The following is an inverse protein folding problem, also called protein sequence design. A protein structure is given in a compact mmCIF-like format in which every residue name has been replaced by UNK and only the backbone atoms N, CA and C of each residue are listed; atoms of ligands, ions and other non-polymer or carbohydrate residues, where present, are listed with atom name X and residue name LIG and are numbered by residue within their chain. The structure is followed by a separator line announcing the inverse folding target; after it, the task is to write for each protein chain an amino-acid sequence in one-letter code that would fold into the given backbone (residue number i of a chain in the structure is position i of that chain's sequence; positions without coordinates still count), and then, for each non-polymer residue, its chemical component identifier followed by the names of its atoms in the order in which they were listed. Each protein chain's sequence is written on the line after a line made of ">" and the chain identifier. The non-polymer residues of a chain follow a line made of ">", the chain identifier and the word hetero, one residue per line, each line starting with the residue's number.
data_IF_139822906129
#
_entry.id   IF_139822906129
#
_cell.length_a   1.000
_cell.length_b   1.000
_cell.length_c   1.000
_cell.angle_alpha   90.00
_cell.angle_beta   90.00
_cell.angle_gamma   90.00
#
_symmetry.space_group_name_H-M   'P 1'
#
loop_
_entity.id
_entity.type
_entity.pdbx_description
1 polymer ?
#
# COMPACT_ATOMS: atom_id res chain seq x y z
N UNK A 1 11.79 -14.72 13.08
CA UNK A 1 10.82 -13.61 14.03
C UNK A 1 9.66 -14.46 14.97
N UNK A 2 9.86 -14.18 16.01
CA UNK A 2 8.47 -15.32 16.59
C UNK A 2 7.30 -14.90 16.49
N UNK A 3 6.02 -15.63 16.41
CA UNK A 3 4.81 -15.02 16.23
C UNK A 3 4.15 -13.84 17.03
N UNK A 4 4.97 -13.41 18.79
CA UNK A 4 4.37 -12.78 19.74
C UNK A 4 5.15 -11.23 18.78
N UNK A 5 6.31 -11.22 18.18
CA UNK A 5 7.29 -10.35 17.86
C UNK A 5 6.27 -9.96 16.34
N UNK A 6 5.52 -10.61 15.87
CA UNK A 6 5.18 -9.89 14.85
C UNK A 6 3.75 -9.29 15.08
N UNK A 7 3.20 -10.01 16.01
CA UNK A 7 2.13 -9.07 16.16
C UNK A 7 2.33 -8.00 17.09
N UNK A 8 3.33 -7.64 17.89
CA UNK A 8 3.84 -6.70 18.29
C UNK A 8 4.16 -5.27 17.42
N UNK A 9 4.68 -6.01 16.42
CA UNK A 9 4.95 -4.76 15.50
C UNK A 9 3.44 -5.15 14.89
N UNK A 10 2.64 -5.14 14.41
CA UNK A 10 1.38 -4.86 13.84
C UNK A 10 0.84 -4.05 14.96
N UNK A 11 1.05 -4.28 16.25
CA UNK A 11 0.22 -3.55 17.05
C UNK A 11 0.75 -2.18 17.37
N UNK A 12 1.84 -1.77 17.39
CA UNK A 12 2.72 -0.86 16.93
C UNK A 12 2.59 0.39 15.85
N UNK A 13 1.56 1.41 15.71
CA UNK A 13 0.56 1.85 15.04
C UNK A 13 0.91 3.02 15.14
N UNK A 14 1.22 4.25 14.12
CA UNK A 14 1.36 5.38 14.08
C UNK A 14 0.47 6.56 14.44
N UNK A 15 -0.63 5.97 15.11
CA UNK A 15 -1.49 6.84 15.23
C UNK A 15 -2.47 6.38 16.64
N UNK A 16 -3.39 7.14 17.25
CA UNK A 16 -4.04 7.35 18.61
C UNK A 16 -5.28 6.89 18.75
N UNK A 17 -5.98 6.72 19.76
CA UNK A 17 -7.49 6.36 19.90
C UNK A 17 -8.23 5.49 18.96
N UNK A 18 -9.13 5.93 18.00
CA UNK A 18 -10.19 5.36 17.44
C UNK A 18 -8.94 4.88 16.16
N UNK A 19 -8.81 5.76 15.54
CA UNK A 19 -7.59 5.74 14.18
C UNK A 19 -6.55 4.21 14.53
N UNK A 20 -5.90 4.47 15.84
CA UNK A 20 -5.00 3.12 16.40
C UNK A 20 -5.80 1.96 16.38
N UNK A 21 -6.80 1.85 16.82
CA UNK A 21 -7.64 0.66 17.06
C UNK A 21 -8.00 0.12 15.71
N UNK A 22 -8.28 0.91 14.70
CA UNK A 22 -8.59 0.27 13.51
C UNK A 22 -7.27 -0.07 12.33
N UNK A 23 -5.95 0.62 13.01
CA UNK A 23 -5.08 0.38 12.65
C UNK A 23 -4.48 -0.87 13.13
N UNK A 24 -4.66 -1.21 14.77
CA UNK A 24 -4.26 -2.76 14.78
C UNK A 24 -5.28 -3.68 13.89
N UNK A 25 -6.19 -3.64 14.02
CA UNK A 25 -7.38 -4.62 13.31
C UNK A 25 -6.64 -4.65 12.02
N UNK A 26 -6.43 -3.85 11.31
CA UNK A 26 -5.79 -4.33 9.98
C UNK A 26 -4.76 -5.04 9.89
N UNK A 27 -3.83 -4.77 10.66
CA UNK A 27 -2.17 -5.37 10.85
C UNK A 27 -2.55 -6.72 11.32
N UNK A 28 -3.61 -6.89 12.70
CA UNK A 28 -3.80 -8.50 13.00
C UNK A 28 -4.49 -9.36 11.79
N UNK A 29 -4.87 -8.57 10.74
CA UNK A 29 -5.88 -9.31 9.97
C UNK A 29 -4.85 -9.49 9.03
N UNK A 30 -3.95 -8.34 8.57
CA UNK A 30 -2.61 -8.92 7.47
C UNK A 30 -2.10 -10.37 8.26
N UNK A 31 -1.74 -10.52 9.76
CA UNK A 31 -1.41 -11.73 10.16
C UNK A 31 -2.00 -12.88 9.46
N UNK A 32 -3.10 -13.04 9.69
CA UNK A 32 -3.70 -14.10 9.58
C UNK A 32 -3.66 -14.84 7.99
N UNK A 33 -4.06 -13.04 7.43
CA UNK A 33 -3.58 -13.60 5.55
C UNK A 33 -2.46 -14.58 5.67
N UNK A 34 -1.24 -13.69 6.33
CA UNK A 34 -0.03 -14.39 6.22
C UNK A 34 0.24 -15.56 6.95
N UNK A 35 -0.68 -16.28 7.65
CA UNK A 35 -0.33 -17.54 8.92
C UNK A 35 -1.21 -18.42 7.26
N UNK A 36 -2.51 -17.92 7.14
CA UNK A 36 -2.56 -18.53 5.31
C UNK A 36 -2.04 -19.36 4.90
N UNK A 37 -0.91 -18.32 4.54
CA UNK A 37 0.10 -18.37 3.43
C UNK A 37 1.01 -19.29 3.54
N UNK A 38 1.29 -19.94 5.51
CA UNK A 38 2.69 -20.06 5.24
C UNK A 38 2.15 -21.59 6.18
N UNK A 39 0.97 -21.34 7.02
CA UNK A 39 0.31 -22.32 7.45
C UNK A 39 0.37 -22.29 9.18
N UNK A 40 1.23 -21.46 9.42
CA UNK A 40 1.12 -20.75 10.72
C UNK A 40 0.47 -20.58 11.88
N UNK A 41 -0.07 -21.81 12.54
CA UNK A 41 -1.01 -21.51 13.52
C UNK A 41 -0.70 -20.81 14.75
N UNK A 42 0.71 -20.91 15.19
CA UNK A 42 1.00 -20.34 16.51
C UNK A 42 1.13 -19.01 15.95
N UNK A 43 1.16 -18.14 15.07
CA UNK A 43 0.66 -17.05 14.56
C UNK A 43 -0.69 -16.64 14.90
N UNK A 44 -1.54 -18.08 14.56
CA UNK A 44 -3.19 -17.62 14.79
C UNK A 44 -3.41 -17.26 16.08
N UNK A 45 -2.10 -17.91 16.91
CA UNK A 45 -3.14 -18.42 18.59
C UNK A 45 -2.56 -16.38 18.86
N UNK A 46 -1.26 -16.08 18.95
CA UNK A 46 -1.02 -14.88 18.83
C UNK A 46 -1.64 -14.27 18.55
N UNK A 47 -2.58 -14.04 17.57
CA UNK A 47 -3.92 -13.04 17.18
C UNK A 47 -4.69 -13.09 17.30
N UNK A 48 -5.18 -14.71 18.07
CA UNK A 48 -6.66 -14.22 18.99
C UNK A 48 -6.28 -14.02 20.17
N UNK A 49 -5.23 -13.64 21.00
CA UNK A 49 -4.70 -12.94 22.06
C UNK A 49 -4.85 -11.86 22.10
N UNK A 50 -4.22 -11.07 20.80
CA UNK A 50 -4.27 -9.57 20.75
C UNK A 50 -5.38 -9.36 20.47
N UNK A 51 -6.14 -9.85 19.74
CA UNK A 51 -7.43 -9.15 19.31
C UNK A 51 -8.60 -9.62 20.04
N UNK A 52 -8.49 -9.97 21.32
CA UNK A 52 -9.22 -10.07 22.12
C UNK A 52 -9.07 -8.99 23.23
N UNK A 53 -7.91 -7.95 23.21
CA UNK A 53 -7.71 -7.21 23.86
C UNK A 53 -8.02 -5.45 23.10
N UNK A 54 -8.35 -5.83 22.21
CA UNK A 54 -8.61 -4.51 21.25
C UNK A 54 -9.86 -4.06 21.23
N UNK A 55 -10.53 -2.42 21.07
CA UNK A 55 -11.66 -1.53 22.16
C UNK A 55 -12.25 -2.05 20.03
N UNK A 56 -13.44 -1.56 20.60
CA UNK A 56 -14.73 -1.32 18.88
C UNK A 56 -13.43 -0.93 18.20
N UNK A 57 -14.19 -1.39 16.50
CA UNK A 57 -13.57 -0.71 15.46
C UNK A 57 -14.30 -0.60 14.81
N UNK A 58 -13.90 -0.55 13.32
CA UNK A 58 -14.63 0.21 12.06
C UNK A 58 -15.64 -1.31 11.73
N UNK A 59 -16.89 -1.27 11.22
CA UNK A 59 -17.77 -2.63 10.87
C UNK A 59 -16.69 -3.40 10.12
N UNK A 60 -16.76 -2.83 8.71
CA UNK A 60 -15.75 -3.48 7.53
C UNK A 60 -14.45 -3.98 8.29
N UNK A 61 -13.95 -3.35 9.32
CA UNK A 61 -12.65 -3.94 10.05
C UNK A 61 -13.03 -4.90 11.02
N UNK A 62 -13.73 -5.35 11.49
CA UNK A 62 -14.14 -6.04 12.67
C UNK A 62 -14.56 -7.37 11.89
N UNK A 63 -15.26 -7.31 10.60
CA UNK A 63 -16.21 -7.96 9.85
C UNK A 63 -14.74 -9.04 9.01
N UNK A 64 -14.04 -8.21 8.42
CA UNK A 64 -13.01 -8.54 7.78
C UNK A 64 -11.85 -9.62 8.57
N UNK A 65 -11.60 -9.32 9.95
CA UNK A 65 -10.47 -9.73 11.10
C UNK A 65 -11.21 -10.87 11.29
N UNK A 66 -12.60 -11.09 11.56
CA UNK A 66 -13.08 -12.20 12.01
C UNK A 66 -13.64 -12.98 11.23
N UNK A 67 -13.75 -12.79 9.51
CA UNK A 67 -14.24 -13.32 8.86
C UNK A 67 -12.72 -14.35 8.24
N UNK A 68 -11.61 -13.58 7.75
CA UNK A 68 -10.63 -14.38 8.05
C UNK A 68 -9.99 -15.40 9.10
N UNK A 69 -10.52 -15.06 10.27
CA UNK A 69 -10.11 -15.66 11.35
C UNK A 69 -11.02 -17.35 11.26
N UNK A 70 -12.12 -16.72 11.57
CA UNK A 70 -13.28 -18.14 11.03
C UNK A 70 -13.06 -18.83 9.78
N UNK A 71 -12.23 -18.21 8.92
CA UNK A 71 -11.84 -19.34 7.68
C UNK A 71 -10.70 -20.31 8.48
N UNK A 72 -10.07 -20.11 9.68
CA UNK A 72 -8.57 -20.83 10.51
C UNK A 72 -9.60 -21.95 11.24
N UNK A 73 -10.78 -21.93 11.80
CA UNK A 73 -11.72 -22.26 12.28
C UNK A 73 -12.36 -21.96 13.53
N UNK A 74 -13.43 -22.49 14.72
CA UNK A 74 -14.00 -21.38 15.41
C UNK A 74 -12.82 -20.84 16.12
N UNK A 75 -13.88 -19.25 16.13
CA UNK A 75 -13.44 -18.69 17.59
C UNK A 75 -13.50 -18.88 19.13
N UNK A 76 -11.88 -19.33 19.25
CA UNK A 76 -12.04 -19.62 20.79
C UNK A 76 -12.30 -18.31 22.02
N UNK A 77 -12.07 -17.00 21.19
CA UNK A 77 -11.48 -15.93 22.18
C UNK A 77 -12.49 -14.73 21.55
N UNK A 78 -13.09 -13.80 22.18
CA UNK A 78 -13.74 -12.82 21.68
C UNK A 78 -12.82 -11.76 20.71
N UNK A 79 -13.83 -11.30 19.90
CA UNK A 79 -12.73 -10.41 18.90
C UNK A 79 -13.61 -9.05 18.49
N UNK A 80 -12.89 -8.12 18.25
CA UNK A 80 -13.41 -6.54 18.57
C UNK A 80 -14.83 -6.60 17.95
N UNK A 81 -15.97 -6.04 18.68
CA UNK A 81 -17.26 -5.34 18.40
C UNK A 81 -16.84 -4.15 17.33
N UNK A 82 -18.12 -4.40 16.47
CA UNK A 82 -18.39 -3.32 15.34
C UNK A 82 -18.36 -1.78 16.64
N UNK A 83 -17.92 -0.61 16.42
CA UNK A 83 -17.99 0.55 16.80
C UNK A 83 -19.13 1.42 15.93
N UNK A 84 -20.34 2.27 17.12
CA UNK A 84 -21.33 2.16 16.75
C UNK A 84 -21.60 3.44 15.93
N UNK A 85 -20.27 4.29 16.10
CA UNK A 85 -20.24 5.46 14.69
C UNK A 85 -19.02 5.24 13.81
N UNK A 86 -19.15 5.75 12.75
CA UNK A 86 -17.54 6.37 11.52
C UNK A 86 -17.28 7.62 12.44
N UNK A 87 -15.71 7.16 12.25
CA UNK A 87 -15.36 8.66 12.77
C UNK A 87 -15.24 9.63 12.02
N UNK A 88 -15.00 10.93 11.89
CA UNK A 88 -15.07 11.89 11.70
C UNK A 88 -13.82 12.04 11.28
N UNK A 89 -13.30 12.37 9.98
CA UNK A 89 -12.01 12.36 9.87
C UNK A 89 -11.16 13.81 10.07
N UNK A 90 -9.88 13.65 10.18
CA UNK A 90 -9.83 15.10 10.78
C UNK A 90 -8.96 15.19 9.30
N UNK A 91 -9.09 17.19 9.31
CA UNK A 91 -8.69 17.79 8.09
C UNK A 91 -7.17 17.00 7.64
N UNK A 92 -6.67 16.73 6.72
CA UNK A 92 -5.20 16.68 6.09
C UNK A 92 -4.40 18.36 6.31
N UNK A 93 -3.04 18.04 6.89
CA UNK A 93 -2.53 18.57 7.50
C UNK A 93 -2.02 20.12 6.23
N UNK A 94 -1.59 21.18 5.91
CA UNK A 94 -1.34 21.75 4.74
C UNK A 94 -0.27 21.52 3.85
N UNK A 95 0.66 20.66 4.56
CA UNK A 95 1.96 19.97 3.97
C UNK A 95 1.14 19.27 3.16
N UNK A 96 0.26 18.15 3.48
CA UNK A 96 -0.64 16.58 3.06
C UNK A 96 -1.39 17.56 1.74
N UNK A 97 -1.67 18.89 1.92
CA UNK A 97 -2.82 19.32 1.33
C UNK A 97 -1.55 20.00 -0.04
N UNK A 98 -1.07 20.74 0.21
CA UNK A 98 -0.07 20.71 -0.97
C UNK A 98 1.12 19.70 -1.67
N UNK A 99 0.94 18.78 -1.15
CA UNK A 99 1.69 17.72 -1.72
C UNK A 99 0.47 16.79 -2.97
N UNK A 100 -0.79 16.81 -2.17
CA UNK A 100 -2.28 16.69 -2.88
C UNK A 100 -2.27 17.21 -4.35
N UNK A 101 -2.29 18.83 -4.56
CA UNK A 101 -1.94 19.54 -5.62
C UNK A 101 -0.54 19.11 -6.31
N UNK A 102 0.22 18.99 -6.03
CA UNK A 102 1.58 18.48 -6.74
C UNK A 102 1.13 17.63 -7.41
N UNK A 103 0.63 16.43 -6.71
CA UNK A 103 0.46 15.24 -6.90
C UNK A 103 -0.75 15.44 -8.28
N UNK A 104 -1.91 15.95 -8.22
CA UNK A 104 -2.85 15.94 -8.94
C UNK A 104 -2.16 16.91 -10.44
N UNK A 105 -1.67 18.05 -10.10
CA UNK A 105 -0.96 18.44 -11.09
C UNK A 105 0.17 17.69 -12.24
N UNK A 106 1.19 16.94 -11.60
CA UNK A 106 2.05 16.01 -12.13
C UNK A 106 1.00 15.09 -13.08
N UNK A 107 -0.08 14.46 -12.27
CA UNK A 107 -0.90 13.57 -12.96
C UNK A 107 -1.61 14.29 -14.30
N UNK A 108 -2.13 15.31 -14.41
CA UNK A 108 -2.37 15.98 -15.64
C UNK A 108 -1.35 16.73 -16.32
N UNK A 109 -0.71 16.67 -16.05
CA UNK A 109 0.78 17.07 -16.85
C UNK A 109 0.99 15.85 -17.78
N UNK A 110 0.88 14.48 -17.23
CA UNK A 110 1.84 13.70 -17.66
C UNK A 110 0.36 12.79 -18.27
N UNK A 111 -0.81 13.12 -18.09
CA UNK A 111 -2.16 12.33 -18.48
C UNK A 111 -1.82 12.49 -20.10
N UNK A 112 -2.09 11.96 -21.24
CA UNK A 112 -2.15 11.78 -22.40
C UNK A 112 -2.19 10.53 -23.13
N UNK A 113 -3.07 10.06 -23.93
CA UNK A 113 -3.27 9.27 -25.42
C UNK A 113 -3.82 8.05 -24.88
N UNK A 114 -5.26 7.22 -24.70
CA UNK A 114 -5.80 6.14 -24.84
C UNK A 114 -4.89 5.13 -25.29
N UNK A 115 -4.34 3.99 -24.01
CA UNK A 115 -3.86 3.06 -24.74
C UNK A 115 -4.63 2.24 -25.00
N UNK A 116 -4.40 1.37 -25.95
CA UNK A 116 -5.13 -0.25 -26.21
C UNK A 116 -4.97 -1.18 -25.20
N UNK A 117 -6.03 -1.16 -24.53
CA UNK A 117 -5.98 -1.85 -23.21
C UNK A 117 -5.73 -3.30 -24.05
N UNK A 118 -5.16 -4.37 -23.89
CA UNK A 118 -4.66 -6.08 -23.88
C UNK A 118 -6.22 -7.06 -23.37
N UNK A 119 -7.28 -6.01 -22.60
CA UNK A 119 -8.61 -6.83 -22.21
C UNK A 119 -8.26 -7.48 -20.85
N UNK A 120 -9.00 -7.56 -20.61
CA UNK A 120 -8.82 -8.87 -19.36
C UNK A 120 -8.01 -10.09 -18.91
N UNK A 121 -7.64 -10.05 -17.83
CA UNK A 121 -7.12 -11.35 -17.21
C UNK A 121 -7.05 -11.54 -16.37
N UNK A 122 -6.73 -12.88 -16.05
CA UNK A 122 -7.16 -13.43 -14.65
C UNK A 122 -5.38 -13.08 -13.79
N UNK A 123 -5.42 -12.30 -12.95
CA UNK A 123 -3.79 -12.02 -12.12
C UNK A 123 -3.82 -12.84 -10.86
N UNK A 124 -3.73 -14.35 -11.78
CA UNK A 124 -3.29 -15.16 -10.26
C UNK A 124 -1.71 -15.02 -10.01
N UNK A 125 -1.22 -16.06 -8.98
CA UNK A 125 0.25 -16.11 -9.11
C UNK A 125 1.26 -15.77 -10.65
N UNK A 126 1.08 -16.69 -11.48
CA UNK A 126 1.75 -16.94 -12.26
C UNK A 126 1.85 -15.38 -13.22
N UNK A 127 0.63 -14.95 -13.74
CA UNK A 127 0.50 -13.71 -14.43
C UNK A 127 1.27 -12.65 -13.68
N UNK A 128 1.18 -12.42 -12.46
CA UNK A 128 1.57 -11.66 -11.49
C UNK A 128 3.30 -11.85 -11.51
N UNK A 129 3.18 -12.94 -11.17
CA UNK A 129 5.16 -12.73 -11.59
C UNK A 129 5.94 -12.47 -12.99
N UNK A 130 4.78 -13.08 -13.92
CA UNK A 130 5.04 -12.60 -15.08
C UNK A 130 5.38 -10.74 -15.16
N UNK A 131 4.76 -10.27 -14.51
CA UNK A 131 4.27 -9.08 -14.54
C UNK A 131 5.37 -8.05 -13.67
N UNK A 132 5.74 -8.58 -12.93
CA UNK A 132 7.30 -8.47 -11.65
C UNK A 132 8.33 -8.55 -12.69
N UNK A 133 8.88 -9.53 -13.91
CA UNK A 133 9.62 -10.11 -14.09
C UNK A 133 9.91 -8.48 -15.50
N UNK A 134 8.79 -8.47 -16.12
CA UNK A 134 8.18 -7.57 -16.94
C UNK A 134 8.77 -6.21 -16.68
N UNK A 135 8.23 -5.61 -15.64
CA UNK A 135 8.20 -4.65 -14.76
C UNK A 135 10.31 -4.08 -14.09
N UNK A 136 10.68 -5.32 -14.28
CA UNK A 136 11.75 -4.58 -13.71
C UNK A 136 12.26 -3.96 -13.76
N UNK A 137 12.96 -3.74 -15.28
CA UNK A 137 13.72 -2.43 -15.60
C UNK A 137 13.18 -0.78 -15.39
N UNK A 138 11.70 -0.55 -14.89
CA UNK A 138 11.67 0.52 -14.18
C UNK A 138 11.07 0.32 -12.55
N UNK A 139 12.16 -0.77 -12.03
CA UNK A 139 11.90 -0.51 -10.36
C UNK A 139 13.51 -0.47 -9.95
N UNK A 140 13.71 0.28 -9.15
CA UNK A 140 15.22 0.69 -8.71
C UNK A 140 16.05 -0.69 -7.97
N UNK A 141 15.61 -0.80 -7.07
CA UNK A 141 16.27 -2.41 -7.02
C UNK A 141 15.73 -3.61 -7.22
N UNK A 142 14.79 -4.08 -8.41
CA UNK A 142 14.37 -5.00 -9.19
C UNK A 142 14.98 -6.00 -8.98
N UNK A 143 14.26 -7.29 -8.44
CA UNK A 143 14.57 -8.50 -8.79
C UNK A 143 12.93 -9.22 -8.88
N UNK A 144 13.44 -10.82 -9.07
CA UNK A 144 12.23 -11.84 -8.90
C UNK A 144 11.77 -12.17 -7.53
N UNK A 145 10.75 -12.16 -7.40
CA UNK A 145 10.14 -12.62 -6.26
C UNK A 145 9.24 -13.58 -6.28
N UNK A 146 8.74 -14.24 -5.48
CA UNK A 146 7.67 -15.46 -6.20
C UNK A 146 6.86 -14.94 -5.56
N UNK A 147 5.32 -15.56 -6.18
CA UNK A 147 4.33 -15.29 -5.90
C UNK A 147 3.52 -16.85 -5.62
N UNK A 148 2.15 -16.56 -4.80
CA UNK A 148 1.29 -17.64 -4.11
C UNK A 148 0.11 -17.30 -3.98
N UNK A 149 -0.40 -18.39 -4.58
CA UNK A 149 -2.23 -18.07 -4.94
C UNK A 149 -2.97 -18.77 -3.54
N UNK A 150 -3.58 -17.70 -2.76
CA UNK A 150 -4.08 -18.58 -1.51
C UNK A 150 -5.91 -18.20 -1.76
N UNK A 151 -6.18 -19.20 -1.41
CA UNK A 151 -7.81 -19.55 -2.01
C UNK A 151 -8.42 -19.38 -1.15
N UNK A 152 -9.68 -18.58 -1.20
CA UNK A 152 -10.97 -18.48 -0.42
C UNK A 152 -10.24 -17.34 0.38
N UNK A 153 -9.50 -16.54 -0.16
CA UNK A 153 -9.46 -15.02 1.03
C UNK A 153 -9.57 -13.67 -0.43
N UNK A 154 -10.96 -13.97 -0.95
CA UNK A 154 -11.66 -12.77 -2.51
C UNK A 154 -12.49 -11.73 -1.61
N UNK A 155 -11.64 -10.86 -1.54
CA UNK A 155 -12.07 -9.16 -1.03
C UNK A 155 -11.72 -9.20 0.69
N UNK A 156 -10.64 -10.08 0.95
CA UNK A 156 -10.67 -10.01 2.39
C UNK A 156 -8.96 -9.98 2.88
N UNK A 157 -8.46 -9.60 1.42
CA UNK A 157 -6.71 -9.00 1.30
C UNK A 157 -6.74 -7.36 0.98
N UNK A 158 -6.02 -7.22 1.67
CA UNK A 158 -5.76 -5.03 1.35
C UNK A 158 -4.33 -4.76 1.19
N UNK A 159 -3.53 -6.35 1.73
CA UNK A 159 -2.32 -6.29 1.63
C UNK A 159 -1.71 -7.44 1.19
N UNK A 160 -1.18 -7.73 0.07
CA UNK A 160 -0.78 -8.88 -0.79
C UNK A 160 0.89 -8.76 -0.50
N UNK A 161 1.62 -8.13 -0.03
CA UNK A 161 3.22 -8.31 0.15
C UNK A 161 3.68 -8.46 1.76
N UNK A 162 4.49 -9.33 1.77
CA UNK A 162 4.62 -10.20 3.26
C UNK A 162 6.23 -10.63 3.11
N UNK A 163 6.69 -11.04 3.94
CA UNK A 163 7.76 -11.93 4.38
C UNK A 163 7.35 -13.28 4.75
N UNK A 164 7.20 -14.25 3.63
CA UNK A 164 7.36 -15.46 3.97
C UNK A 164 8.07 -16.74 4.06
N UNK A 165 8.74 -17.51 5.25
CA UNK A 165 9.46 -18.50 5.15
C UNK A 165 11.25 -17.52 5.02
N UNK A 166 10.66 -16.17 5.82
CA UNK A 166 12.61 -15.47 5.87
C UNK A 166 12.62 -14.37 4.35
N UNK A 167 11.78 -14.37 3.48
CA UNK A 167 11.68 -14.05 1.82
C UNK A 167 10.54 -13.09 1.56
N UNK A 168 10.85 -12.18 0.73
CA UNK A 168 9.65 -11.58 0.32
C UNK A 168 9.04 -12.21 -0.74
N UNK A 169 7.20 -12.66 -0.75
CA UNK A 169 6.45 -13.02 -1.26
C UNK A 169 5.65 -12.22 -1.41
N UNK A 170 4.52 -12.25 -2.62
CA UNK A 170 3.39 -12.04 -3.13
C UNK A 170 2.12 -13.03 -2.89
N UNK A 171 1.26 -12.70 -2.27
CA UNK A 171 0.30 -13.53 -1.26
C UNK A 171 -1.43 -13.21 -2.39
N UNK A 172 -1.21 -13.25 -3.97
CA UNK A 172 -1.93 -13.90 -4.91
C UNK A 172 -3.47 -13.87 -4.29
N UNK A 173 -4.64 -13.07 -4.51
CA UNK A 173 -5.72 -13.79 -4.70
C UNK A 173 -6.27 -13.60 -5.86
N UNK A 174 -6.76 -14.43 -6.56
CA UNK A 174 -7.25 -14.36 -8.13
C UNK A 174 -7.95 -13.28 -8.36
N UNK A 175 -7.95 -12.24 -8.97
CA UNK A 175 -8.84 -11.17 -9.32
C UNK A 175 -8.78 -11.18 -11.29
N UNK A 176 -9.89 -10.26 -11.84
CA UNK A 176 -9.77 -10.13 -12.94
C UNK A 176 -8.86 -8.30 -13.13
N UNK A 177 -8.16 -8.30 -14.18
CA UNK A 177 -7.82 -7.32 -14.12
C UNK A 177 -7.00 -6.97 -15.63
N UNK A 178 -6.59 -6.00 -15.85
CA UNK A 178 -5.90 -5.59 -17.53
C UNK A 178 -4.45 -6.10 -16.88
N UNK A 179 -3.90 -6.35 -18.34
CA UNK A 179 -2.32 -6.38 -18.01
C UNK A 179 -1.80 -5.05 -17.60
N UNK A 180 -1.85 -3.92 -18.16
CA UNK A 180 -1.76 -2.93 -17.25
C UNK A 180 -1.67 -2.57 -16.07
N UNK A 181 -3.15 -2.71 -15.65
CA UNK A 181 -3.49 -2.93 -14.57
C UNK A 181 -2.61 -3.77 -13.56
N UNK A 182 -2.62 -5.28 -13.98
CA UNK A 182 -1.31 -6.35 -13.42
C UNK A 182 0.56 -5.32 -13.21
N UNK A 183 0.49 -4.87 -14.71
CA UNK A 183 2.20 -4.33 -14.58
C UNK A 183 2.57 -3.10 -14.00
N UNK A 184 1.36 -1.87 -13.46
CA UNK A 184 1.18 -0.91 -12.44
C UNK A 184 0.86 -1.66 -11.05
N UNK A 185 -0.23 -1.76 -10.68
CA UNK A 185 -0.71 -2.55 -9.27
C UNK A 185 0.62 -3.64 -8.86
N UNK A 186 0.92 -4.91 -9.84
CA UNK A 186 1.25 -5.48 -8.76
C UNK A 186 2.61 -5.80 -9.46
N UNK A 187 3.41 -5.54 -10.79
CA UNK A 187 4.57 -5.52 -10.94
C UNK A 187 5.39 -4.01 -10.79
N UNK A 188 4.67 -3.59 -10.94
CA UNK A 188 5.65 -1.42 -10.16
C UNK A 188 5.48 -1.65 -8.57
N UNK A 189 4.29 -0.96 -8.16
CA UNK A 189 3.56 -0.78 -6.85
C UNK A 189 4.33 -1.89 -5.69
N UNK A 190 3.70 -3.17 -5.97
CA UNK A 190 4.03 -4.44 -5.48
C UNK A 190 5.35 -4.70 -4.93
N UNK A 191 5.62 -4.82 -6.68
CA UNK A 191 7.02 -5.25 -6.44
C UNK A 191 8.17 -4.34 -6.36
N UNK A 192 7.84 -3.08 -6.04
CA UNK A 192 9.28 -2.22 -5.35
C UNK A 192 8.72 -2.93 -3.47
N UNK A 193 7.49 -2.55 -3.10
CA UNK A 193 7.40 -3.55 -1.97
C UNK A 193 8.44 -4.70 -1.28
N UNK A 194 7.98 -5.31 -2.57
CA UNK A 194 9.18 -6.91 -2.45
C UNK A 194 10.40 -6.61 -2.16
N UNK A 195 10.70 -5.51 -3.39
CA UNK A 195 12.56 -5.31 -3.89
C UNK A 195 13.05 -4.51 -2.19
N UNK A 196 11.58 -3.62 -1.96
CA UNK A 196 12.41 -3.04 -0.78
C UNK A 196 12.23 -3.89 0.78
N UNK A 197 11.50 -5.14 0.87
CA UNK A 197 11.96 -5.79 1.92
C UNK A 197 13.55 -6.71 1.40
N UNK A 198 13.70 -7.49 0.33
CA UNK A 198 14.40 -7.66 0.23
C UNK A 198 16.28 -6.80 0.10
N UNK A 199 15.81 -6.09 -0.06
CA UNK A 199 17.37 -4.52 -0.18
C UNK A 199 17.76 -4.95 1.46
N UNK A 200 16.26 -4.56 2.36
CA UNK A 200 16.74 -4.84 4.11
C UNK A 200 17.27 -6.20 4.07
N UNK A 201 16.64 -7.11 3.91
CA UNK A 201 17.55 -8.70 4.13
C UNK A 201 18.85 -8.50 3.45
N UNK A 202 19.31 -8.17 2.27
CA UNK A 202 20.56 -8.42 1.78
C UNK A 202 21.27 -7.75 3.03
N UNK A 203 21.27 -6.55 3.21
CA UNK A 203 22.06 -5.51 4.53
C UNK A 203 22.24 -6.61 5.86
N UNK A 204 21.38 -7.55 6.03
CA UNK A 204 21.16 -8.23 7.25
C UNK A 204 20.29 -7.57 7.81
N UNK A 205 19.45 -6.98 7.72
CA UNK A 205 18.39 -6.12 8.72
C UNK A 205 17.04 -6.50 8.31
N UNK A 206 16.91 -8.12 8.88
CA UNK A 206 15.55 -8.59 9.22
C UNK A 206 14.44 -8.07 9.64
N UNK A 207 14.74 -7.50 11.57
CA UNK A 207 14.10 -7.19 11.89
C UNK A 207 13.69 -5.49 11.13
N UNK A 208 14.04 -4.85 10.31
CA UNK A 208 13.88 -3.43 9.74
C UNK A 208 12.69 -4.15 8.81
N UNK A 209 13.35 -5.44 7.57
CA UNK A 209 12.32 -5.97 6.66
C UNK A 209 10.99 -6.23 7.44
N UNK A 210 10.28 -6.50 8.64
CA UNK A 210 9.37 -7.11 9.31
C UNK A 210 9.09 -6.07 9.67
N UNK A 211 9.68 -4.70 9.88
CA UNK A 211 8.84 -3.51 10.34
C UNK A 211 8.01 -2.49 9.10
N UNK A 212 8.85 -2.68 8.35
CA UNK A 212 7.96 -2.13 6.77
C UNK A 212 6.95 -2.71 6.56
N UNK A 213 6.52 -3.81 7.02
CA UNK A 213 5.20 -4.78 6.73
C UNK A 213 3.93 -3.72 7.45
N UNK A 214 4.48 -2.93 9.00
CA UNK A 214 3.33 -2.72 10.16
C UNK A 214 3.83 -1.37 10.27
N UNK A 215 2.05 -0.38 11.23
CA UNK A 215 2.49 0.95 11.89
C UNK A 215 3.16 1.81 10.90
N UNK A 216 4.43 2.85 11.43
CA UNK A 216 4.86 3.43 10.84
C UNK A 216 5.76 3.26 9.66
N UNK A 217 6.23 1.41 9.64
CA UNK A 217 7.12 1.18 8.93
C UNK A 217 6.70 1.56 7.23
N UNK A 218 5.20 0.54 7.16
CA UNK A 218 4.33 0.36 6.07
C UNK A 218 3.81 2.30 5.40
N UNK A 219 4.00 3.03 6.25
CA UNK A 219 4.07 4.35 5.96
C UNK A 219 5.26 4.64 4.88
N UNK A 220 6.08 4.60 5.28
CA UNK A 220 7.29 4.57 4.70
C UNK A 220 7.91 3.51 3.37
N UNK A 221 7.18 2.45 3.41
CA UNK A 221 6.82 1.32 2.38
C UNK A 221 6.09 1.98 1.21
N UNK A 222 4.74 2.72 1.46
CA UNK A 222 3.90 3.03 0.29
C UNK A 222 4.94 4.14 0.28
N UNK A 223 5.43 5.11 0.75
CA UNK A 223 5.77 6.48 0.32
C UNK A 223 7.26 5.81 -0.92
N UNK A 224 7.76 4.93 -0.49
CA UNK A 224 8.94 4.37 -1.28
C UNK A 224 7.65 3.75 -2.78
N UNK A 225 7.25 3.22 -2.57
CA UNK A 225 6.33 2.68 -3.91
C UNK A 225 5.45 3.57 -4.82
N UNK A 226 5.30 4.83 -4.23
CA UNK A 226 4.54 5.57 -4.44
C UNK A 226 6.10 6.72 -5.30
N UNK A 227 6.88 6.68 -4.98
CA UNK A 227 8.76 7.43 -5.69
C UNK A 227 8.67 6.57 -6.63
N UNK A 228 8.95 5.06 -6.63
CA UNK A 228 8.77 4.46 -7.97
C UNK A 228 7.58 4.31 -8.66
N UNK A 229 6.68 4.33 -8.95
CA UNK A 229 5.06 4.69 -9.45
C UNK A 229 5.32 6.26 -10.10
N UNK A 230 5.43 7.12 -9.39
CA UNK A 230 5.29 8.52 -10.38
C UNK A 230 6.73 8.79 -10.78
N UNK A 231 7.53 7.93 -10.98
CA UNK A 231 9.05 7.94 -12.05
C UNK A 231 8.39 7.52 -13.32
N UNK A 232 7.50 5.93 -12.95
CA UNK A 232 7.08 5.22 -14.39
C UNK A 232 6.64 5.92 -15.68
N UNK A 233 5.63 7.21 -15.61
CA UNK A 233 5.29 7.75 -17.01
C UNK A 233 6.54 8.31 -17.71
N UNK A 234 7.54 8.61 -17.31
CA UNK A 234 8.78 8.78 -18.46
C UNK A 234 9.82 7.79 -18.37
N UNK A 235 9.70 6.38 -17.83
CA UNK A 235 10.51 5.73 -18.29
C UNK A 235 10.47 4.69 -19.74
N UNK A 236 11.32 4.57 -20.52
CA UNK A 236 10.95 3.97 -21.67
C UNK A 236 10.44 2.57 -21.43
N UNK A 237 9.35 2.56 -22.87
CA UNK A 237 8.41 1.40 -22.88
C UNK A 237 7.18 1.75 -21.84
N UNK A 238 7.31 2.87 -20.41
CA UNK A 238 5.85 2.74 -20.17
C UNK A 238 4.93 3.74 -20.64
N UNK A 239 4.58 3.92 -22.08
CA UNK A 239 3.47 4.88 -22.64
C UNK A 239 2.28 4.27 -22.32
N UNK A 240 2.31 3.15 -22.66
CA UNK A 240 1.13 2.30 -22.41
C UNK A 240 0.31 2.18 -20.63
N UNK A 241 1.40 2.97 -20.06
CA UNK A 241 0.83 2.05 -18.70
C UNK A 241 -0.01 4.04 -18.16
N UNK A 242 0.52 4.58 -18.52
CA UNK A 242 -0.20 6.25 -18.54
C UNK A 242 -1.42 6.46 -17.78
N UNK A 243 -2.13 5.85 -18.52
CA UNK A 243 -3.89 6.12 -18.02
C UNK A 243 -4.02 4.96 -16.74
N UNK A 244 -3.61 3.92 -16.68
CA UNK A 244 -3.96 3.02 -15.28
C UNK A 244 -3.16 3.48 -14.21
N UNK A 245 -1.79 4.86 -14.82
CA UNK A 245 -0.93 5.60 -13.22
C UNK A 245 -1.88 6.48 -13.22
N UNK A 246 -2.83 7.28 -13.57
CA UNK A 246 -3.27 8.31 -13.88
C UNK A 246 -5.03 7.92 -13.22
N UNK A 247 -4.91 7.20 -12.99
CA UNK A 247 -6.36 6.45 -12.68
C UNK A 247 -5.77 6.05 -11.08
N UNK A 248 -4.77 5.68 -10.89
CA UNK A 248 -4.07 5.14 -9.59
C UNK A 248 -4.30 6.15 -8.78
N UNK A 249 -2.87 7.36 -9.12
CA UNK A 249 -3.40 8.81 -8.70
C UNK A 249 -4.40 9.40 -8.28
N UNK A 250 -5.78 9.34 -9.11
CA UNK A 250 -6.87 9.90 -8.40
C UNK A 250 -7.51 9.32 -7.44
N UNK A 251 -7.34 7.59 -7.81
CA UNK A 251 -7.63 6.85 -6.67
C UNK A 251 -7.18 7.26 -4.86
N UNK A 252 -6.08 7.73 -5.56
CA UNK A 252 -5.32 7.84 -3.73
C UNK A 252 -5.35 9.24 -3.44
N UNK A 253 -5.36 9.89 -4.36
CA UNK A 253 -6.37 11.42 -3.86
C UNK A 253 -7.51 11.30 -3.62
N UNK A 254 -8.75 10.86 -3.62
CA UNK A 254 -9.49 10.11 -3.66
C UNK A 254 -9.88 9.66 -1.70
N UNK A 255 -8.75 8.71 -1.59
CA UNK A 255 -8.21 8.71 -0.49
C UNK A 255 -8.51 9.34 0.78
N UNK A 256 -8.12 10.65 0.66
CA UNK A 256 -8.13 11.29 1.43
C UNK A 256 -9.29 11.64 2.11
N UNK A 257 -9.49 12.44 3.36
CA UNK A 257 -10.85 12.67 3.88
C UNK A 257 -11.29 13.89 3.46
N UNK A 258 -12.65 13.48 2.93
CA UNK A 258 -13.71 14.76 2.15
C UNK A 258 -13.68 15.91 2.88
N UNK A 259 -13.12 17.15 2.57
CA UNK A 259 -13.20 18.59 2.85
C UNK A 259 -14.43 19.66 1.66
N UNK A 260 -15.07 20.74 2.27
CA UNK A 260 -15.89 21.28 1.59
C UNK A 260 -14.58 22.10 0.51
N UNK A 261 -13.50 22.11 0.89
CA UNK A 261 -12.55 22.71 -0.31
C UNK A 261 -11.97 22.15 -1.15
N UNK A 262 -11.95 21.12 -0.85
CA UNK A 262 -11.47 19.71 -2.00
C UNK A 262 -12.31 19.60 -3.47
N UNK A 263 -11.53 19.14 -4.78
CA UNK A 263 -11.81 19.62 -5.56
C UNK A 263 -11.29 20.85 -6.29
N UNK A 264 -12.06 21.36 -7.01
CA UNK A 264 -12.15 22.39 -7.58
C UNK A 264 -11.56 23.70 -6.58
N UNK A 265 -12.21 23.90 -5.54
CA UNK A 265 -11.62 25.17 -4.04
C UNK A 265 -10.03 24.70 -3.99
N UNK A 266 -9.38 23.59 -3.94
CA UNK A 266 -7.75 23.09 -3.64
C UNK A 266 -7.02 23.18 -5.32
N UNK A 267 -7.70 23.17 -6.15
CA UNK A 267 -6.72 23.01 -7.46
C UNK A 267 -7.64 22.97 -8.55
N UNK A 268 -8.32 23.91 -9.00
CA UNK A 268 -9.81 24.44 -9.66
C UNK A 268 -9.63 24.09 -11.23
N UNK A 269 -8.22 24.04 -11.90
CA UNK A 269 -7.78 23.56 -13.29
C UNK A 269 -7.42 21.93 -13.65
N UNK A 270 -7.36 21.25 -11.91
CA UNK A 270 -7.10 20.06 -12.24
C UNK A 270 -8.26 19.05 -12.51
N UNK A 271 -7.71 18.09 -13.66
CA UNK A 271 -9.16 17.37 -13.75
C UNK A 271 -8.90 15.84 -12.58
N UNK A 272 -7.49 15.49 -12.19
CA UNK A 272 -7.57 14.28 -11.36
C UNK A 272 -7.94 15.01 -10.11
N UNK A 273 -7.75 16.28 -9.64
CA UNK A 273 -8.39 16.69 -8.23
C UNK A 273 -9.81 16.72 -8.51
N UNK A 274 -10.18 16.80 -9.64
CA UNK A 274 -11.62 17.08 -9.74
C UNK A 274 -12.84 15.39 -9.66
N UNK A 275 -11.96 14.35 -10.58
CA UNK A 275 -12.16 13.19 -10.48
C UNK A 275 -12.43 12.38 -8.83
N UNK A 276 -11.41 12.94 -8.31
CA UNK A 276 -10.79 12.26 -7.01
C UNK A 276 -12.19 12.96 -5.89
N UNK A 277 -12.14 13.66 -6.30
CA UNK A 277 -13.26 14.90 -5.43
C UNK A 277 -14.65 13.75 -5.39
N UNK A 278 -15.26 13.33 -6.88
CA UNK A 278 -16.42 12.90 -7.38
C UNK A 278 -16.81 11.68 -6.95
N UNK A 279 -15.26 10.84 -6.95
CA UNK A 279 -15.20 9.29 -6.29
C UNK A 279 -14.72 8.89 -4.78
N UNK A 280 -14.90 9.45 -3.77
CA UNK A 280 -14.67 8.96 -2.85
C UNK A 280 -14.55 7.60 -2.06
N UNK A 281 -13.38 7.38 -1.61
CA UNK A 281 -13.36 5.78 -1.14
C UNK A 281 -13.27 5.69 0.53
N UNK A 282 -14.44 5.35 0.58
CA UNK A 282 -14.72 5.27 2.11
C UNK A 282 -13.57 4.19 3.10
N UNK A 283 -13.15 3.31 2.31
CA UNK A 283 -11.97 2.50 2.90
C UNK A 283 -11.05 3.22 3.92
N UNK A 284 -10.51 4.67 3.48
CA UNK A 284 -9.55 5.55 4.03
C UNK A 284 -9.72 6.12 5.10
N UNK A 285 -11.70 6.62 5.09
CA UNK A 285 -11.51 7.35 6.41
C UNK A 285 -11.57 7.30 7.59
N UNK A 286 -11.02 5.94 7.96
CA UNK A 286 -10.80 5.55 9.41
C UNK A 286 -9.39 5.48 9.44
N UNK A 287 -8.66 5.78 8.46
CA UNK A 287 -7.27 5.46 8.26
C UNK A 287 -6.56 6.99 7.71
N UNK A 288 -6.91 8.26 8.44
CA UNK A 288 -6.45 9.69 7.34
C UNK A 288 -4.87 9.36 7.68
N UNK A 289 -3.80 8.79 8.36
CA UNK A 289 -2.69 8.66 8.67
C UNK A 289 -1.96 8.08 6.95
N UNK A 290 -2.78 6.83 6.91
CA UNK A 290 -2.22 6.00 5.79
C UNK A 290 -2.77 6.08 4.35
N UNK A 291 -3.70 7.18 4.63
CA UNK A 291 -4.46 7.84 3.49
C UNK A 291 -3.62 9.26 3.00
N UNK A 292 -2.93 9.90 3.79
CA UNK A 292 -2.20 10.99 3.69
C UNK A 292 -0.61 10.41 3.58
N UNK A 293 -0.21 8.96 3.29
CA UNK A 293 0.89 8.67 3.16
C UNK A 293 0.83 8.23 1.59
N UNK A 294 -0.14 7.56 0.90
CA UNK A 294 -0.47 7.16 -0.31
C UNK A 294 -0.09 9.10 -1.16
N UNK A 295 -0.67 9.88 -0.41
CA UNK A 295 -0.42 10.97 -1.30
C UNK A 295 1.13 12.02 -1.35
N UNK A 296 1.36 11.55 0.27
CA UNK A 296 2.06 12.95 0.74
C UNK A 296 4.42 12.37 0.88
N UNK A 297 3.73 10.87 1.64
CA UNK A 297 5.10 10.10 1.82
C UNK A 297 6.26 10.38 0.69
N UNK A 298 6.08 9.96 -0.69
CA UNK A 298 6.81 10.44 -1.50
C UNK A 298 7.69 11.38 -1.97
N UNK A 299 7.32 12.45 -1.59
CA UNK A 299 7.45 13.90 -1.69
C UNK A 299 8.09 14.06 -0.40
N UNK A 300 7.86 13.84 0.82
CA UNK A 300 8.59 13.89 2.23
C UNK A 300 9.67 13.27 2.35
N UNK A 301 9.76 11.86 1.75
CA UNK A 301 11.13 11.17 1.54
C UNK A 301 12.07 11.75 0.89
N UNK A 302 11.71 12.05 -0.48
CA UNK A 302 12.36 12.93 -1.69
C UNK A 302 13.07 14.00 -1.09
N UNK A 303 12.27 15.20 -0.21
CA UNK A 303 12.87 16.45 0.17
C UNK A 303 13.99 16.01 1.31
N UNK A 304 14.03 14.74 2.03
CA UNK A 304 15.13 14.42 2.61
C UNK A 304 16.26 13.42 1.72
N UNK A 305 15.97 13.48 0.48
CA UNK A 305 17.05 12.32 -0.25
C UNK A 305 16.89 11.27 0.24
N UNK A 306 15.43 10.43 0.69
CA UNK A 306 15.34 9.23 0.97
C UNK A 306 15.90 8.97 2.11
N UNK A 307 16.94 9.68 3.18
CA UNK A 307 17.39 9.18 4.12
C UNK A 307 16.11 9.46 5.51
N UNK A 308 15.92 7.64 5.54
CA UNK A 308 15.04 7.22 6.32
C UNK A 308 15.61 5.80 6.99
N UNK A 309 15.88 5.37 8.28
CA UNK A 309 16.84 4.14 8.43
C UNK A 309 16.07 2.69 8.33
N UNK A 310 14.74 3.13 8.02
CA UNK A 310 14.04 2.16 6.73
C UNK A 310 14.38 1.54 5.41
N UNK A 311 15.07 2.75 4.93
CA UNK A 311 15.44 2.59 3.58
C UNK A 311 16.93 2.19 3.53
N UNK A 312 17.29 1.24 2.77
CA UNK A 312 18.73 0.62 2.59
C UNK A 312 19.43 1.58 1.53
N UNK A 313 20.67 1.79 1.27
CA UNK A 313 21.32 2.80 0.97
C UNK A 313 21.56 2.52 -0.11
N UNK A 314 21.38 1.30 -0.82
CA UNK A 314 21.75 0.88 -2.40
C UNK A 314 20.02 1.43 -2.87
N UNK A 315 19.34 1.28 -2.42
CA UNK A 315 17.54 2.03 -2.33
C UNK A 315 17.97 3.10 -2.52
N UNK A 316 17.99 3.74 -1.51
CA UNK A 316 17.89 4.99 -1.16
C UNK A 316 18.56 6.05 -2.67
N UNK A 317 19.50 5.33 -2.55
CA UNK A 317 20.46 6.22 -3.54
C UNK A 317 19.95 6.11 -4.86
N UNK A 318 19.36 5.33 -5.49
CA UNK A 318 18.73 4.71 -7.02
C UNK A 318 17.44 5.80 -7.03
N UNK A 319 16.83 6.02 -5.77
CA UNK A 319 15.78 6.61 -5.56
C UNK A 319 15.66 7.88 -5.71
N UNK A 320 16.97 8.78 -5.04
CA UNK A 320 16.72 9.68 -5.23
C UNK A 320 17.43 10.26 -6.51
N UNK A 321 18.26 9.56 -7.71
CA UNK A 321 19.13 9.89 -8.69
C UNK A 321 17.54 9.99 -9.70
N UNK A 322 16.62 8.92 -9.72
CA UNK A 322 15.69 8.65 -10.44
C UNK A 322 14.55 9.38 -10.41
N UNK A 323 14.31 10.19 -9.34
CA UNK A 323 13.42 11.17 -8.63
C UNK A 323 13.71 12.44 -9.19
N UNK A 324 14.95 12.75 -9.39
CA UNK A 324 15.60 14.42 -9.22
C UNK A 324 15.55 14.24 -10.89
N UNK A 325 15.76 12.94 -11.53
CA UNK A 325 15.38 13.02 -12.97
C UNK A 325 14.36 12.96 -14.03
N UNK A 326 13.16 12.34 -13.26
CA UNK A 326 12.38 12.10 -13.92
C UNK A 326 11.00 13.07 -13.08
N UNK A 327 10.93 13.52 -12.03
CA UNK A 327 9.91 14.05 -11.50
C UNK A 327 10.29 15.27 -10.81
N UNK A 328 11.22 15.63 -10.53
CA UNK A 328 11.51 17.06 -10.05
C UNK A 328 11.22 18.25 -11.32
N UNK A 329 11.74 17.77 -12.45
CA UNK A 329 11.68 18.41 -13.95
C UNK A 329 9.78 18.92 -14.04
N UNK A 330 9.24 18.43 -13.53
CA UNK A 330 7.69 18.29 -13.62
C UNK A 330 7.23 18.68 -12.52
N UNK A 331 7.46 19.02 -11.13
CA UNK A 331 7.02 20.05 -10.02
C UNK A 331 7.05 21.58 -10.03
N UNK A 332 7.73 21.73 -10.89
CA UNK A 332 7.96 23.68 -11.28
C UNK A 332 6.87 24.25 -12.03
#
# INVERSE_FOLDING_TARGET
>A
MKACDQVALALDVPAAGAEAADWRARGLAELLVCSRATGDMDLVAAVDDAAAGLPPVQARLAFRLRTLRTRMGPLRTPYPAERPRDLVPSAPSSVVRRHAVQLARLADRLARTPATSRGPLVADARAVESALAETMPWRAAARPHPCRDVSGLAGLTWRNWMLVGGGPCLVTVPCILSAEQTAVWFGVHVGTHLDHMAALLDEGRPDLAHRIQFGAGVLVAEGVAMAAELTLPRLPGADGLRQVWYDGVVERLARLPRLPEWGPGMAPESEAMARAAAAPNPEFTTLPRYAEAYVSKAFQLAEKHFRDPLIPDGLRDRLDRLWRREVVPLLD
#
